data_IF_863286478864
#
_entry.id   IF_863286478864
#
_cell.length_a   1.000
_cell.length_b   1.000
_cell.length_c   1.000
_cell.angle_alpha   90.00
_cell.angle_beta   90.00
_cell.angle_gamma   90.00
#
_symmetry.space_group_name_H-M   'P 1'
#
loop_
_entity.id
_entity.type
_entity.pdbx_description
1 polymer ?
#
# COMPACT_ATOMS: atom_id res chain seq x y z
N UNK A 1 -25.53 4.06 19.70
CA UNK A 1 -25.66 5.74 18.49
C UNK A 1 -25.61 5.33 17.08
N UNK A 2 -26.35 5.50 16.05
CA UNK A 2 -25.36 5.36 14.60
C UNK A 2 -25.24 6.49 14.49
N UNK A 3 -23.59 6.60 13.90
CA UNK A 3 -22.90 7.65 13.29
C UNK A 3 -23.93 8.27 12.67
N UNK A 4 -24.15 9.66 12.19
CA UNK A 4 -24.51 10.57 11.11
C UNK A 4 -23.56 10.27 9.98
N UNK A 5 -24.17 9.56 8.99
CA UNK A 5 -23.55 9.71 7.53
C UNK A 5 -23.38 11.12 6.85
N UNK A 6 -22.28 11.65 6.89
CA UNK A 6 -21.65 12.88 6.15
C UNK A 6 -22.63 12.27 5.03
N UNK A 7 -23.45 12.71 4.41
CA UNK A 7 -24.38 13.29 3.27
C UNK A 7 -23.73 14.35 2.62
N UNK A 8 -22.76 14.30 1.97
CA UNK A 8 -22.31 15.13 0.36
C UNK A 8 -23.37 15.42 -0.18
N UNK A 9 -24.14 16.23 -0.13
CA UNK A 9 -25.66 16.58 -0.77
C UNK A 9 -24.88 16.77 -2.22
N UNK A 10 -25.37 15.72 -3.11
CA UNK A 10 -25.16 16.24 -4.91
C UNK A 10 -24.23 14.71 -5.21
N UNK A 11 -23.37 14.15 -4.39
CA UNK A 11 -22.74 12.99 -4.83
C UNK A 11 -23.03 11.76 -4.71
N UNK A 12 -23.64 10.84 -5.44
CA UNK A 12 -23.68 9.36 -4.93
C UNK A 12 -22.31 8.76 -5.33
N UNK A 13 -21.63 8.81 -4.43
CA UNK A 13 -20.88 7.81 -4.72
C UNK A 13 -21.24 6.35 -4.05
N UNK A 14 -21.08 5.40 -5.08
CA UNK A 14 -21.56 4.14 -4.32
C UNK A 14 -20.75 4.02 -3.05
N UNK A 15 -21.21 4.27 -1.60
CA UNK A 15 -20.79 3.83 -0.48
C UNK A 15 -20.78 2.25 -0.87
N UNK A 16 -19.70 1.65 -1.41
CA UNK A 16 -19.54 0.33 -0.54
C UNK A 16 -19.88 -0.01 0.44
N UNK A 17 -21.34 -0.72 0.43
CA UNK A 17 -21.74 -1.24 1.31
C UNK A 17 -20.89 -1.98 2.53
N UNK A 18 -19.84 -2.22 2.41
CA UNK A 18 -19.32 -2.56 4.10
C UNK A 18 -18.46 -1.57 4.20
N UNK A 19 -18.49 -1.20 5.66
CA UNK A 19 -17.01 -0.17 6.43
C UNK A 19 -15.12 -0.42 5.53
N UNK A 20 -14.65 0.18 4.82
CA UNK A 20 -13.65 -0.43 4.49
C UNK A 20 -13.03 -0.45 5.55
N UNK A 21 -12.78 -0.41 6.69
CA UNK A 21 -11.78 -0.70 7.89
C UNK A 21 -12.26 -2.26 7.88
N UNK A 22 -13.60 -2.98 8.15
CA UNK A 22 -14.53 -3.91 7.97
C UNK A 22 -13.69 -4.80 7.04
N UNK A 23 -13.99 -4.52 5.77
CA UNK A 23 -13.39 -4.86 4.55
C UNK A 23 -11.66 -5.17 4.76
N UNK A 24 -11.07 -4.53 5.10
CA UNK A 24 -9.49 -4.58 4.92
C UNK A 24 -9.59 -5.77 6.31
N UNK A 25 -9.94 -5.68 7.04
CA UNK A 25 -9.88 -6.60 8.64
C UNK A 25 -10.22 -7.99 8.05
N UNK A 26 -11.74 -8.24 7.07
CA UNK A 26 -11.96 -9.46 6.59
C UNK A 26 -10.44 -9.95 5.68
N UNK A 27 -10.16 -9.09 4.87
CA UNK A 27 -9.15 -9.49 3.39
C UNK A 27 -7.78 -10.03 4.16
N UNK A 28 -7.69 -9.39 5.21
CA UNK A 28 -6.14 -9.52 6.27
C UNK A 28 -6.03 -11.07 6.93
N UNK A 29 -7.85 -11.59 6.86
CA UNK A 29 -7.91 -12.71 7.62
C UNK A 29 -6.85 -12.37 9.64
N UNK A 30 -7.56 -13.62 10.03
CA UNK A 30 -6.62 -13.79 11.57
C UNK A 30 -5.51 -14.66 11.42
N UNK A 31 -4.88 -14.91 10.50
CA UNK A 31 -3.95 -15.92 10.18
C UNK A 31 -2.58 -15.71 9.23
N UNK A 32 -1.01 -15.80 9.01
CA UNK A 32 -0.45 -15.41 8.11
C UNK A 32 0.12 -14.42 8.31
N UNK A 33 1.37 -14.13 7.51
CA UNK A 33 2.14 -12.60 7.40
C UNK A 33 1.58 -11.50 6.33
N UNK A 34 1.80 -10.31 6.96
CA UNK A 34 1.26 -9.63 6.32
C UNK A 34 2.43 -8.52 5.80
N UNK A 35 2.59 -8.63 4.73
CA UNK A 35 3.80 -8.20 4.07
C UNK A 35 3.40 -6.43 3.58
N UNK A 36 4.43 -5.56 3.70
CA UNK A 36 4.29 -4.32 3.70
C UNK A 36 5.43 -3.39 3.16
N UNK A 37 5.84 -2.21 2.15
CA UNK A 37 6.47 -1.58 2.27
C UNK A 37 6.84 -0.35 3.14
N UNK A 38 7.85 -0.37 4.04
CA UNK A 38 7.87 1.09 4.91
C UNK A 38 6.19 0.91 6.18
N UNK A 39 6.93 -0.49 7.27
CA UNK A 39 6.29 -0.68 8.13
C UNK A 39 5.76 0.34 9.27
N UNK A 40 6.67 1.45 9.25
CA UNK A 40 6.43 2.34 10.29
C UNK A 40 5.08 3.24 9.67
N UNK A 41 5.35 3.47 8.71
CA UNK A 41 4.40 4.68 7.90
C UNK A 41 2.89 3.45 7.84
N UNK A 42 2.79 2.38 7.16
CA UNK A 42 1.37 1.32 7.77
C UNK A 42 0.93 1.81 9.00
N UNK A 43 1.85 0.60 9.94
CA UNK A 43 1.34 0.81 11.45
C UNK A 43 0.81 2.04 11.57
N UNK A 44 1.56 3.46 11.99
CA UNK A 44 1.43 4.32 12.26
C UNK A 44 -0.38 5.09 11.29
N UNK A 45 -0.55 4.40 10.48
CA UNK A 45 -1.89 4.75 9.59
C UNK A 45 -3.11 3.77 10.68
N UNK A 46 -2.79 2.35 10.99
CA UNK A 46 -3.81 1.30 11.41
C UNK A 46 -3.69 2.04 12.97
N UNK A 47 -2.90 2.56 13.59
CA UNK A 47 -3.01 3.15 14.60
C UNK A 47 -3.81 4.47 14.84
N UNK A 48 -4.17 5.14 13.75
CA UNK A 48 -4.65 6.34 13.58
C UNK A 48 -6.75 5.86 13.32
N UNK A 49 -6.54 4.18 12.56
CA UNK A 49 -7.41 4.07 12.22
C UNK A 49 -8.33 3.45 13.43
N UNK A 50 -7.95 2.38 14.11
CA UNK A 50 -7.95 1.76 15.59
C UNK A 50 -8.29 3.07 16.23
N UNK A 51 -7.81 4.31 16.35
CA UNK A 51 -7.78 5.26 17.37
C UNK A 51 -9.30 6.09 16.79
N UNK A 52 -9.68 6.04 15.56
CA UNK A 52 -10.96 6.58 14.98
C UNK A 52 -12.15 5.42 14.84
N UNK A 53 -11.69 4.38 15.16
CA UNK A 53 -12.80 3.18 15.25
C UNK A 53 -12.39 2.27 16.09
N UNK A 54 -12.70 2.64 17.46
CA UNK A 54 -11.83 1.94 18.97
C UNK A 54 -12.87 0.27 18.66
N UNK A 55 -13.52 0.26 18.13
CA UNK A 55 -14.62 -1.11 18.08
C UNK A 55 -13.71 -2.06 17.19
N UNK A 56 -12.79 -1.67 15.73
CA UNK A 56 -11.92 -2.48 15.27
C UNK A 56 -10.94 -2.76 16.09
N UNK A 57 -10.49 -1.63 17.32
CA UNK A 57 -8.64 -1.59 17.53
C UNK A 57 -7.89 -2.86 18.14
N UNK A 58 -8.73 -4.15 18.70
CA UNK A 58 -8.26 -5.06 18.78
C UNK A 58 -7.88 -6.02 17.72
N UNK A 59 -8.47 -6.21 16.46
CA UNK A 59 -8.33 -6.46 15.03
C UNK A 59 -7.12 -5.74 14.31
N UNK A 60 -7.03 -4.57 14.26
CA UNK A 60 -5.82 -3.84 13.63
C UNK A 60 -4.68 -4.46 14.40
N UNK A 61 -5.02 -3.97 15.92
CA UNK A 61 -3.30 -4.85 16.38
C UNK A 61 -3.19 -5.90 16.03
N UNK A 62 -3.97 -6.90 16.18
CA UNK A 62 -3.53 -8.47 15.57
C UNK A 62 -3.18 -8.20 14.12
N UNK A 63 -3.25 -7.76 13.36
CA UNK A 63 -2.80 -7.27 12.34
C UNK A 63 -1.52 -6.86 12.25
N UNK A 64 -0.93 -5.44 12.60
CA UNK A 64 -0.01 -5.09 13.02
C UNK A 64 0.66 -5.93 13.77
N UNK A 65 0.47 -7.01 14.16
CA UNK A 65 1.68 -8.13 15.05
C UNK A 65 2.07 -9.05 14.08
N UNK A 66 1.61 -9.09 12.95
CA UNK A 66 1.83 -10.38 11.95
C UNK A 66 2.47 -9.21 10.73
N UNK A 67 2.85 -7.97 10.78
CA UNK A 67 3.44 -6.98 9.27
C UNK A 67 5.04 -7.66 9.48
N UNK A 68 5.20 -7.47 8.29
CA UNK A 68 6.77 -8.03 7.52
C UNK A 68 7.71 -6.68 6.79
N UNK A 69 8.54 -6.08 6.84
CA UNK A 69 8.32 -4.72 6.19
C UNK A 69 9.60 -5.45 5.03
N UNK A 70 9.24 -5.24 4.14
CA UNK A 70 9.96 -5.28 2.84
C UNK A 70 11.23 -4.34 2.45
N UNK A 71 11.13 -3.40 2.93
CA UNK A 71 11.96 -2.02 3.05
C UNK A 71 13.33 -2.42 3.70
N UNK A 72 13.08 -3.28 4.96
CA UNK A 72 14.50 -3.30 5.52
C UNK A 72 15.53 -4.38 4.63
N UNK A 73 15.49 -4.92 3.94
CA UNK A 73 16.73 -5.96 3.24
C UNK A 73 17.81 -4.97 2.28
N UNK A 74 16.24 -3.96 1.46
CA UNK A 74 16.97 -3.07 0.83
C UNK A 74 17.33 -1.97 1.39
N UNK A 75 17.03 -1.16 2.47
CA UNK A 75 17.60 -0.45 3.24
C UNK A 75 19.09 -0.78 3.68
N UNK A 76 18.83 -2.08 4.37
CA UNK A 76 20.21 -1.96 5.23
C UNK A 76 20.93 -2.93 4.09
N UNK A 77 21.15 -3.54 2.87
CA UNK A 77 21.77 -3.09 1.59
C UNK A 77 22.51 -4.82 1.49
N UNK A 78 21.31 -5.63 2.21
CA UNK A 78 21.58 -7.00 2.21
C UNK A 78 21.23 -7.47 0.93
N UNK A 79 19.76 -6.57 0.00
CA UNK A 79 20.13 -6.97 -1.35
C UNK A 79 20.50 -5.51 -2.01
N UNK A 80 21.23 -5.17 -2.63
CA UNK A 80 21.57 -4.04 -3.12
C UNK A 80 21.47 -3.92 -4.96
N UNK A 81 21.02 -3.00 -5.77
CA UNK A 81 21.70 -3.49 -7.03
C UNK A 81 21.94 -1.78 -7.59
N UNK A 82 22.98 -1.19 -8.10
CA UNK A 82 23.61 -0.03 -8.79
C UNK A 82 22.66 0.87 -9.26
N UNK A 83 21.71 0.35 -9.88
CA UNK A 83 20.31 0.98 -10.02
C UNK A 83 19.68 2.25 -9.57
N UNK A 84 19.48 1.52 -8.27
CA UNK A 84 18.75 2.02 -7.18
C UNK A 84 19.43 3.40 -6.70
N UNK A 85 20.89 3.47 -7.45
CA UNK A 85 21.76 4.64 -6.90
C UNK A 85 21.70 5.29 -5.76
N UNK A 86 21.65 4.29 -4.46
CA UNK A 86 21.25 4.68 -3.13
C UNK A 86 20.17 4.97 -2.64
N UNK A 87 19.23 4.72 -3.36
CA UNK A 87 17.44 4.72 -2.78
C UNK A 87 17.71 3.33 -2.69
N UNK A 88 16.27 3.49 -1.15
CA UNK A 88 15.68 1.87 -0.84
C UNK A 88 14.44 2.41 -0.96
N UNK A 89 13.60 3.34 -1.80
CA UNK A 89 12.50 3.50 -2.36
C UNK A 89 11.82 2.51 -3.26
N UNK A 90 10.35 2.10 -2.68
CA UNK A 90 9.99 0.63 -3.69
C UNK A 90 10.05 1.12 -5.28
N UNK A 91 10.19 2.93 -5.57
CA UNK A 91 10.35 3.06 -6.91
C UNK A 91 11.47 3.10 -7.63
N UNK A 92 12.20 2.82 -6.91
CA UNK A 92 14.30 2.84 -7.15
C UNK A 92 13.62 1.52 -7.10
N UNK A 93 13.44 0.61 -6.27
CA UNK A 93 14.03 -0.76 -6.42
C UNK A 93 13.55 -1.76 -7.09
N UNK A 94 12.25 -1.41 -7.20
CA UNK A 94 10.96 -2.57 -8.16
C UNK A 94 12.13 -2.41 -9.36
N UNK A 95 12.39 -1.01 -10.27
CA UNK A 95 13.06 -1.12 -12.03
C UNK A 95 14.08 -1.80 -11.60
N UNK A 96 14.99 -1.60 -10.37
CA UNK A 96 16.51 -2.19 -10.35
C UNK A 96 16.36 -3.76 -10.59
N UNK A 97 15.49 -4.50 -10.31
CA UNK A 97 14.90 -5.57 -10.04
C UNK A 97 13.96 -6.46 -10.91
N UNK A 98 13.22 -5.85 -11.35
CA UNK A 98 12.54 -6.24 -12.28
C UNK A 98 12.42 -5.26 -13.98
N UNK A 99 11.78 -6.08 -14.30
CA UNK A 99 10.95 -4.94 -15.78
C UNK A 99 9.96 -3.89 -15.48
N UNK A 100 9.76 -3.99 -14.32
CA UNK A 100 8.33 -3.09 -14.00
C UNK A 100 8.75 -1.68 -13.23
N UNK A 101 8.17 -0.98 -13.75
CA UNK A 101 8.06 0.61 -13.41
C UNK A 101 7.03 1.36 -13.05
N UNK A 102 6.74 2.72 -12.38
CA UNK A 102 5.91 3.63 -12.30
C UNK A 102 5.97 4.39 -13.64
N UNK A 103 6.65 4.64 -14.26
CA UNK A 103 6.93 5.77 -15.17
C UNK A 103 5.42 5.35 -16.35
N UNK A 104 4.98 4.59 -16.29
CA UNK A 104 3.67 4.65 -17.69
C UNK A 104 2.12 5.34 -16.42
N UNK A 105 2.47 5.12 -15.37
CA UNK A 105 1.29 5.71 -14.45
C UNK A 105 0.98 7.40 -14.51
N UNK A 106 0.19 7.74 -14.78
CA UNK A 106 -0.74 9.05 -14.30
C UNK A 106 0.04 9.82 -13.04
N UNK A 107 -0.92 8.70 -12.15
CA UNK A 107 -0.35 9.29 -10.70
C UNK A 107 0.83 8.11 -10.13
N UNK A 108 2.08 8.73 -10.37
CA UNK A 108 3.03 7.85 -10.08
C UNK A 108 4.04 7.92 -8.33
N UNK A 109 3.08 9.09 -7.60
CA UNK A 109 3.40 9.49 -6.36
C UNK A 109 2.34 9.59 -5.31
N UNK A 110 2.70 8.59 -4.28
CA UNK A 110 1.73 8.45 -3.35
C UNK A 110 1.19 9.84 -2.43
N UNK A 111 2.29 10.74 -2.41
CA UNK A 111 2.13 12.72 -2.50
C UNK A 111 0.90 13.02 -3.42
N UNK A 112 0.97 12.50 -4.75
CA UNK A 112 0.21 13.02 -5.37
C UNK A 112 -1.20 12.59 -5.52
N UNK A 113 -1.00 11.34 -5.41
CA UNK A 113 -2.59 10.61 -5.27
C UNK A 113 -3.54 11.11 -4.18
N UNK A 114 -2.75 11.31 -2.87
CA UNK A 114 -3.31 11.80 -1.44
C UNK A 114 -4.08 13.41 -1.84
N UNK A 115 -2.82 14.00 -2.83
CA UNK A 115 -3.12 15.75 -3.39
C UNK A 115 -4.50 15.79 -4.17
N UNK A 116 -4.63 14.47 -4.94
CA UNK A 116 -5.83 15.02 -5.73
C UNK A 116 -7.17 14.38 -5.13
N UNK A 117 -6.88 13.09 -4.42
CA UNK A 117 -8.12 12.71 -3.82
C UNK A 117 -8.54 13.75 -2.65
N UNK A 118 -7.56 14.33 -2.09
CA UNK A 118 -8.17 15.31 -1.33
C UNK A 118 -8.83 16.87 -1.54
N UNK A 119 -8.28 16.80 -2.97
CA UNK A 119 -8.78 17.95 -3.42
C UNK A 119 -10.29 18.08 -4.59
N UNK A 120 -10.49 16.53 -4.58
CA UNK A 120 -12.01 16.08 -5.13
C UNK A 120 -12.46 15.90 -3.84
N UNK A 121 -12.32 15.22 -2.79
CA UNK A 121 -12.78 15.84 -1.52
C UNK A 121 -13.65 16.94 -0.75
N UNK A 122 -12.62 17.80 -1.04
CA UNK A 122 -12.61 19.60 -1.11
C UNK A 122 -13.96 19.94 -1.54
N UNK A 123 -14.08 19.26 -2.74
CA UNK A 123 -15.16 20.17 -3.60
C UNK A 123 -14.31 20.74 -4.70
N UNK A 124 -13.10 21.32 -4.75
CA UNK A 124 -12.22 21.94 -5.78
C UNK A 124 -12.27 21.37 -7.45
N UNK A 125 -12.12 19.61 -7.31
CA UNK A 125 -12.71 19.00 -8.29
C UNK A 125 -13.73 18.75 -9.18
N UNK A 126 -14.19 19.13 -10.54
CA UNK A 126 -15.58 18.60 -10.53
C UNK A 126 -15.79 17.24 -10.56
N UNK A 127 -17.31 16.94 -10.30
CA UNK A 127 -17.68 15.32 -10.45
C UNK A 127 -17.17 14.98 -11.62
N UNK A 128 -17.35 15.33 -12.77
CA UNK A 128 -16.81 14.42 -14.31
C UNK A 128 -15.12 14.05 -14.13
N UNK A 129 -14.60 14.42 -13.13
CA UNK A 129 -13.10 14.16 -13.42
C UNK A 129 -12.93 12.72 -12.57
N UNK A 130 -13.91 12.75 -11.60
CA UNK A 130 -14.41 11.42 -10.40
C UNK A 130 -13.54 9.84 -11.42
N UNK A 131 -14.03 9.69 -12.36
CA UNK A 131 -13.91 8.30 -13.12
C UNK A 131 -12.70 7.73 -13.52
N UNK A 132 -12.09 9.21 -14.00
CA UNK A 132 -10.57 9.19 -14.82
C UNK A 132 -9.37 8.88 -13.15
N UNK A 133 -9.60 10.20 -12.15
CA UNK A 133 -9.01 10.00 -11.18
C UNK A 133 -9.11 8.55 -10.55
N UNK A 134 -10.35 7.97 -9.99
CA UNK A 134 -10.64 6.90 -9.69
C UNK A 134 -9.70 5.83 -10.19
N UNK A 135 -9.98 5.83 -11.72
CA UNK A 135 -9.25 4.77 -12.72
C UNK A 135 -7.44 5.11 -12.07
N UNK A 136 -6.98 6.08 -12.33
CA UNK A 136 -5.36 6.46 -11.75
C UNK A 136 -5.17 6.20 -10.95
N UNK A 137 -6.06 6.44 -9.38
CA UNK A 137 -5.55 6.01 -8.39
C UNK A 137 -5.55 4.56 -8.12
N UNK A 138 -6.75 3.87 -8.52
CA UNK A 138 -7.01 2.61 -8.45
C UNK A 138 -5.54 1.88 -9.87
N UNK A 139 -5.08 2.31 -10.36
CA UNK A 139 -4.03 1.47 -11.01
C UNK A 139 -2.81 1.85 -10.35
N UNK A 140 -2.39 2.89 -9.98
CA UNK A 140 -1.46 3.28 -8.81
C UNK A 140 -1.52 2.11 -7.58
N UNK A 141 -2.65 2.22 -6.92
CA UNK A 141 -2.66 1.13 -5.56
C UNK A 141 -2.44 -0.41 -6.30
N UNK A 142 -2.86 -0.76 -7.60
CA UNK A 142 -2.37 -1.96 -8.01
C UNK A 142 -1.39 -2.20 -8.36
N UNK A 143 -0.36 -1.16 -8.63
CA UNK A 143 0.84 -1.54 -8.75
C UNK A 143 1.62 -0.99 -7.30
N UNK A 144 1.39 -0.32 -7.11
CA UNK A 144 1.87 -0.79 -5.13
C UNK A 144 2.41 -2.43 -4.60
N UNK A 145 0.98 -2.59 -4.92
CA UNK A 145 0.62 -4.00 -4.04
C UNK A 145 1.56 -5.33 -4.46
N UNK A 146 1.31 -4.85 -6.23
CA UNK A 146 1.61 -5.69 -7.36
C UNK A 146 3.05 -5.75 -7.37
N UNK A 147 3.98 -4.55 -7.23
CA UNK A 147 5.70 -4.19 -6.50
C UNK A 147 5.59 -5.20 -5.59
N UNK A 148 4.90 -4.94 -4.44
CA UNK A 148 5.48 -5.59 -3.49
C UNK A 148 5.54 -7.22 -3.68
N UNK A 149 4.69 -7.47 -4.06
CA UNK A 149 4.46 -9.19 -4.41
C UNK A 149 5.65 -9.73 -5.61
N UNK A 150 6.62 -8.58 -6.63
CA UNK A 150 7.14 -9.06 -7.25
C UNK A 150 8.53 -8.64 -6.34
N UNK A 151 8.57 -7.77 -5.56
CA UNK A 151 9.82 -8.01 -4.60
C UNK A 151 10.18 -9.35 -3.42
N UNK A 152 8.91 -9.41 -2.97
CA UNK A 152 8.78 -10.56 -2.39
C UNK A 152 9.77 -12.13 -2.85
N UNK A 153 9.18 -12.18 -4.56
CA UNK A 153 9.89 -13.05 -5.45
C UNK A 153 10.73 -13.07 -5.78
N UNK A 154 11.70 -12.18 -6.00
CA UNK A 154 13.06 -11.18 -5.99
C UNK A 154 14.17 -12.13 -5.08
N UNK A 155 13.41 -11.48 -3.71
CA UNK A 155 14.07 -11.65 -2.49
C UNK A 155 13.93 -13.45 -2.00
N UNK A 156 12.52 -14.45 -2.64
CA UNK A 156 12.86 -15.51 -2.52
C UNK A 156 13.81 -16.66 -3.37
N UNK A 157 13.63 -15.98 -5.00
CA UNK A 157 14.72 -16.74 -5.12
C UNK A 157 15.68 -16.43 -4.92
N UNK A 158 16.61 -15.25 -4.26
CA UNK A 158 17.94 -14.94 -4.11
C UNK A 158 18.58 -15.70 -3.14
N UNK A 159 17.18 -15.45 -2.04
CA UNK A 159 17.34 -16.84 -0.82
C UNK A 159 17.92 -17.63 -1.04
N UNK A 160 17.37 -18.59 -1.92
CA UNK A 160 17.06 -20.14 -2.21
C UNK A 160 18.30 -20.10 -3.31
N UNK A 161 18.97 -19.63 -4.25
CA UNK A 161 20.18 -19.74 -4.68
C UNK A 161 21.31 -19.35 -3.84
N UNK A 162 21.16 -19.08 -2.91
CA UNK A 162 22.50 -18.36 -2.27
C UNK A 162 22.28 -19.93 -0.70
N UNK A 163 21.38 -20.33 -0.54
CA UNK A 163 21.43 -21.60 0.35
C UNK A 163 22.46 -22.65 -0.15
N UNK A 164 21.65 -22.73 -1.63
CA UNK A 164 22.33 -23.88 -2.57
C UNK A 164 23.65 -23.98 -2.59
N UNK A 165 24.28 -22.66 -2.62
CA UNK A 165 25.60 -22.25 -3.14
C UNK A 165 26.02 -22.41 -1.77
N UNK A 166 25.96 -22.90 -0.37
CA UNK A 166 26.56 -23.29 1.02
C UNK A 166 26.15 -24.42 1.20
N UNK A 167 25.62 -25.09 0.64
CA UNK A 167 25.41 -26.42 0.76
C UNK A 167 26.38 -28.14 0.26
N UNK A 168 27.34 -27.39 -1.16
CA UNK A 168 28.67 -27.78 -1.42
C UNK A 168 29.86 -27.80 -0.99
#
# INVERSE_FOLDING_TARGET
MPRASKTYEGLSIPLLHADPVEAAIQDCGTHGTIIVYNQAFEIARNNELAADFPEYAESINAINDRVIDLLVPFRSRWLYHPNQKGSASIKAVLPAFTDLSYDDLEISHGGEAMRQYGAFMSGNLDASFWDALWGDLSAYCKQDTFAMVELLNVLMIKTKTSADHFAE
#
